data_IF_071432980354
#
_entry.id   IF_071432980354
#
_cell.length_a   1.000
_cell.length_b   1.000
_cell.length_c   1.000
_cell.angle_alpha   90.00
_cell.angle_beta   90.00
_cell.angle_gamma   90.00
#
_symmetry.space_group_name_H-M   'P 1'
#
loop_
_entity.id
_entity.type
_entity.pdbx_description
1 polymer ?
#
# COMPACT_ATOMS: atom_id res chain seq x y z
N UNK A 1 -67.12 6.02 40.65
CA UNK A 1 -66.42 7.38 40.60
C UNK A 1 -65.47 6.14 39.10
N UNK A 2 -65.80 6.16 37.58
CA UNK A 2 -64.78 5.13 36.79
C UNK A 2 -63.64 6.86 36.33
N UNK A 3 -62.52 6.63 36.10
CA UNK A 3 -61.61 7.23 35.96
C UNK A 3 -61.47 7.54 34.19
N UNK A 4 -62.04 8.38 33.55
CA UNK A 4 -61.31 9.19 32.40
C UNK A 4 -60.50 8.53 32.15
N UNK A 5 -60.18 8.26 30.35
CA UNK A 5 -58.99 8.25 29.81
C UNK A 5 -58.59 9.29 29.15
N UNK A 6 -57.41 10.29 29.67
CA UNK A 6 -56.28 11.27 28.95
C UNK A 6 -55.48 10.49 27.60
N UNK A 7 -56.98 10.19 26.49
CA UNK A 7 -55.30 10.69 25.10
C UNK A 7 -56.94 10.88 24.50
N UNK A 8 -57.13 12.32 24.02
CA UNK A 8 -57.06 12.76 22.98
C UNK A 8 -55.67 13.30 22.20
N UNK A 9 -55.25 12.45 21.20
CA UNK A 9 -54.07 12.98 20.68
C UNK A 9 -54.65 13.71 19.49
N UNK A 10 -54.15 15.02 20.10
CA UNK A 10 -54.08 16.12 18.81
C UNK A 10 -53.62 15.56 17.38
N UNK A 11 -54.49 15.37 16.45
CA UNK A 11 -54.50 14.96 15.39
C UNK A 11 -55.05 16.13 14.65
N UNK A 12 -54.06 17.13 14.66
CA UNK A 12 -54.26 17.74 13.52
C UNK A 12 -53.18 17.42 12.53
N UNK A 13 -54.08 16.43 11.77
CA UNK A 13 -53.68 16.38 10.13
C UNK A 13 -53.51 17.59 9.36
N UNK A 14 -52.14 18.70 9.44
CA UNK A 14 -52.33 19.02 8.93
C UNK A 14 -51.88 18.61 7.06
N UNK A 15 -52.53 19.10 6.29
CA UNK A 15 -53.42 18.99 4.89
C UNK A 15 -52.03 20.08 4.41
N UNK A 16 -50.74 19.03 4.24
CA UNK A 16 -49.99 19.78 3.37
C UNK A 16 -50.07 19.59 1.77
N UNK A 17 -50.37 20.68 1.97
CA UNK A 17 -50.38 21.01 0.09
C UNK A 17 -49.74 20.12 -0.81
N UNK A 18 -50.57 19.34 -1.32
CA UNK A 18 -49.79 18.17 -2.63
C UNK A 18 -48.97 19.16 -3.54
N UNK A 19 -48.56 20.15 -3.96
CA UNK A 19 -48.40 21.03 -4.58
C UNK A 19 -46.99 21.85 -4.62
N UNK A 20 -46.50 21.70 -3.04
CA UNK A 20 -45.18 22.01 -3.41
C UNK A 20 -43.88 21.13 -3.38
N UNK A 21 -43.70 21.40 -4.60
CA UNK A 21 -42.25 20.51 -5.24
C UNK A 21 -40.65 20.55 -4.51
N UNK A 22 -41.02 21.01 -3.31
CA UNK A 22 -40.37 21.07 -1.87
C UNK A 22 -40.17 19.75 -0.98
N UNK A 23 -41.07 18.11 -1.00
CA UNK A 23 -41.19 17.21 -0.50
C UNK A 23 -39.76 16.78 0.27
N UNK A 24 -39.44 16.94 1.29
CA UNK A 24 -38.06 16.46 1.52
C UNK A 24 -37.64 14.88 1.49
N UNK A 25 -37.83 14.42 0.09
CA UNK A 25 -37.43 12.72 -0.34
C UNK A 25 -36.64 11.93 0.89
N UNK A 26 -37.19 10.93 1.16
CA UNK A 26 -36.89 10.67 2.54
C UNK A 26 -35.52 9.89 2.38
N UNK A 27 -34.04 10.14 3.37
CA UNK A 27 -32.88 9.51 2.73
C UNK A 27 -33.01 8.05 2.08
N UNK A 28 -33.76 7.00 2.54
CA UNK A 28 -34.09 6.18 1.88
C UNK A 28 -34.78 5.77 0.63
N UNK A 29 -35.67 6.94 0.17
CA UNK A 29 -36.10 6.77 -1.38
C UNK A 29 -34.98 7.66 -2.09
N UNK A 30 -34.09 8.87 -1.67
CA UNK A 30 -33.02 9.47 -2.17
C UNK A 30 -32.06 8.29 -2.52
N UNK A 31 -32.14 7.49 -1.56
CA UNK A 31 -30.64 6.31 -1.98
C UNK A 31 -31.39 5.04 -3.09
N UNK A 32 -32.52 5.12 -3.26
CA UNK A 32 -33.59 4.11 -3.82
C UNK A 32 -32.85 4.77 -5.37
N UNK A 33 -33.50 5.99 -5.29
CA UNK A 33 -33.63 6.96 -6.31
C UNK A 33 -32.04 7.19 -7.19
N UNK A 34 -31.12 7.05 -6.43
CA UNK A 34 -29.34 7.62 -6.50
C UNK A 34 -29.31 8.66 -6.47
N UNK A 35 -29.81 9.26 -5.84
CA UNK A 35 -29.79 10.94 -5.32
C UNK A 35 -28.78 11.23 -4.55
N UNK A 36 -28.84 9.89 -3.86
CA UNK A 36 -28.17 10.05 -2.66
C UNK A 36 -27.56 8.60 -2.01
N UNK A 37 -26.43 8.38 -1.64
CA UNK A 37 -25.50 7.53 -1.47
C UNK A 37 -26.60 6.66 -0.38
N UNK A 38 -26.60 5.10 -0.48
CA UNK A 38 -27.15 4.37 0.38
C UNK A 38 -26.26 4.43 1.82
N UNK A 39 -27.12 3.86 3.10
CA UNK A 39 -26.03 3.66 4.53
C UNK A 39 -24.86 2.89 4.41
N UNK A 40 -25.13 1.73 3.30
CA UNK A 40 -23.91 1.16 2.84
C UNK A 40 -22.63 1.27 2.34
N UNK A 41 -23.40 1.98 1.49
CA UNK A 41 -22.11 2.98 0.30
C UNK A 41 -21.90 4.36 1.78
N UNK A 42 -22.08 4.34 2.49
CA UNK A 42 -21.39 5.72 3.60
C UNK A 42 -21.05 5.01 4.38
N UNK A 43 -21.21 4.13 4.84
CA UNK A 43 -20.27 2.70 5.54
C UNK A 43 -19.10 2.63 5.10
N UNK A 44 -19.45 2.02 3.28
CA UNK A 44 -17.83 1.69 3.02
C UNK A 44 -17.40 2.70 2.43
N UNK A 45 -18.08 3.89 1.98
CA UNK A 45 -16.98 5.19 2.05
C UNK A 45 -15.99 5.65 3.20
N UNK A 46 -16.63 5.64 4.98
CA UNK A 46 -15.98 5.74 5.70
C UNK A 46 -14.85 4.44 6.39
N UNK A 47 -14.95 3.32 5.48
CA UNK A 47 -13.66 2.39 5.13
C UNK A 47 -13.18 2.43 4.98
N UNK A 48 -13.17 2.88 3.73
CA UNK A 48 -12.48 3.03 2.32
C UNK A 48 -11.27 4.60 2.98
N UNK A 49 -11.80 5.41 3.27
CA UNK A 49 -11.26 6.63 3.86
C UNK A 49 -10.41 6.23 5.20
N UNK A 50 -10.87 5.71 6.25
CA UNK A 50 -9.86 4.94 7.05
C UNK A 50 -8.51 3.97 6.80
N UNK A 51 -9.09 3.18 5.69
CA UNK A 51 -7.92 2.10 5.45
C UNK A 51 -7.09 3.03 4.78
N UNK A 52 -7.34 4.15 3.84
CA UNK A 52 -6.56 5.13 3.23
C UNK A 52 -5.71 6.00 4.15
N UNK A 53 -6.39 6.40 5.23
CA UNK A 53 -5.45 6.70 6.55
C UNK A 53 -4.43 5.87 6.88
N UNK A 54 -5.40 4.86 7.27
CA UNK A 54 -4.18 3.98 7.36
C UNK A 54 -2.95 3.60 7.08
N UNK A 55 -2.78 3.57 5.38
CA UNK A 55 -2.04 3.47 4.87
C UNK A 55 -1.27 4.85 4.52
N UNK A 56 -1.74 6.07 4.42
CA UNK A 56 -0.77 7.42 4.38
C UNK A 56 0.30 7.34 6.17
N UNK A 57 -0.49 7.03 7.07
CA UNK A 57 0.33 6.63 7.86
C UNK A 57 1.22 5.99 8.16
N UNK A 58 1.05 4.98 7.72
CA UNK A 58 2.65 4.00 6.93
C UNK A 58 3.45 4.35 6.36
N UNK A 59 3.75 5.54 5.82
CA UNK A 59 3.86 5.70 4.78
C UNK A 59 5.78 6.53 5.78
N UNK A 60 6.89 6.68 5.18
CA UNK A 60 7.73 7.36 5.78
C UNK A 60 7.70 8.55 5.70
N UNK A 61 8.39 9.11 6.78
CA UNK A 61 8.03 10.75 7.09
C UNK A 61 8.58 11.69 6.09
N UNK A 62 9.19 11.14 5.04
CA UNK A 62 10.20 12.16 4.08
C UNK A 62 8.44 12.17 3.16
N UNK A 63 7.90 11.14 2.75
CA UNK A 63 6.79 11.13 1.84
C UNK A 63 5.93 11.79 2.51
N UNK A 64 5.65 11.44 3.41
CA UNK A 64 4.61 12.25 4.66
C UNK A 64 4.60 13.69 4.25
N UNK A 65 6.06 14.21 4.83
CA UNK A 65 6.16 15.78 4.71
C UNK A 65 6.24 16.81 3.04
N UNK A 66 5.94 15.69 2.46
CA UNK A 66 5.43 16.66 0.60
C UNK A 66 3.99 16.02 0.38
N UNK A 67 3.21 15.73 1.11
CA UNK A 67 2.08 15.77 1.10
C UNK A 67 1.20 16.92 1.32
N UNK A 68 0.25 17.52 0.73
CA UNK A 68 0.01 18.47 1.38
C UNK A 68 -1.80 18.46 1.78
N UNK A 69 -1.10 18.27 3.19
CA UNK A 69 -2.75 17.81 4.20
C UNK A 69 -2.61 18.49 5.49
N UNK A 70 -4.33 18.84 5.59
CA UNK A 70 -4.50 19.46 6.95
C UNK A 70 -3.82 19.34 7.95
N UNK A 71 -3.16 20.53 9.02
CA UNK A 71 -1.99 20.14 10.35
C UNK A 71 -3.16 19.53 11.55
N UNK A 72 -4.08 19.33 11.18
CA UNK A 72 -5.04 18.51 12.12
C UNK A 72 -5.06 17.05 12.04
N UNK A 73 -4.87 16.93 10.62
CA UNK A 73 -4.37 15.33 10.22
C UNK A 73 -3.22 15.10 10.58
N UNK A 74 -1.96 16.16 9.99
CA UNK A 74 -0.73 15.21 10.36
C UNK A 74 -0.34 15.12 11.62
N UNK A 75 -1.29 15.88 12.34
CA UNK A 75 -0.88 15.74 14.02
C UNK A 75 -1.38 14.27 14.17
N UNK A 76 -2.69 14.23 14.21
CA UNK A 76 -3.61 12.94 14.59
C UNK A 76 -2.55 11.32 13.66
N UNK A 77 -2.17 11.80 12.73
CA UNK A 77 -1.10 10.42 12.15
C UNK A 77 -0.33 10.55 13.10
N UNK A 78 0.69 11.57 13.43
CA UNK A 78 1.82 11.14 14.25
C UNK A 78 1.78 10.80 15.63
N UNK A 79 0.70 11.20 16.44
CA UNK A 79 -0.36 10.53 16.75
C UNK A 79 -0.49 8.90 17.18
N UNK A 80 -1.51 8.84 16.12
CA UNK A 80 -1.53 7.42 15.84
C UNK A 80 -0.31 6.15 15.71
N UNK A 81 1.38 6.99 15.11
CA UNK A 81 2.19 6.53 14.89
C UNK A 81 2.74 6.20 16.18
N UNK A 82 3.15 7.02 17.21
CA UNK A 82 3.18 7.24 18.60
C UNK A 82 2.56 6.01 19.54
N UNK A 83 1.42 6.11 19.32
CA UNK A 83 0.14 5.19 19.92
C UNK A 83 0.47 3.56 20.25
N UNK A 84 0.82 3.13 21.06
CA UNK A 84 0.87 1.93 21.52
C UNK A 84 0.16 0.37 21.47
N UNK A 85 -1.03 0.78 22.30
CA UNK A 85 -1.95 0.12 23.03
C UNK A 85 -3.00 0.11 21.67
N UNK A 86 -3.13 -1.51 21.50
CA UNK A 86 -4.21 -1.59 20.72
C UNK A 86 -5.45 -0.73 20.72
N UNK A 87 -6.37 -0.70 21.37
CA UNK A 87 -7.54 0.08 21.41
C UNK A 87 -7.10 1.86 21.27
N UNK A 88 -6.22 2.49 22.16
CA UNK A 88 -5.54 3.50 21.42
C UNK A 88 -5.22 4.10 19.79
N UNK A 89 -5.12 2.66 19.58
CA UNK A 89 -4.58 3.17 17.95
C UNK A 89 -5.93 2.75 17.28
N UNK A 90 -6.47 2.11 17.54
CA UNK A 90 -8.35 1.69 16.95
C UNK A 90 -8.98 3.43 16.79
N UNK A 91 -8.88 3.95 18.09
CA UNK A 91 -9.72 5.28 18.39
C UNK A 91 -9.07 6.05 17.60
N UNK A 92 -7.69 6.22 17.76
CA UNK A 92 -7.18 6.95 16.77
C UNK A 92 -7.04 7.09 14.97
N UNK A 93 -6.96 6.08 15.15
CA UNK A 93 -7.18 5.60 13.45
C UNK A 93 -8.87 6.28 12.56
N UNK A 94 -9.75 5.73 13.64
CA UNK A 94 -11.03 6.18 13.43
C UNK A 94 -11.03 7.49 13.37
N UNK A 95 -10.17 8.43 14.58
CA UNK A 95 -10.22 10.09 14.65
C UNK A 95 -9.56 10.47 13.17
N UNK A 96 -8.57 9.65 12.62
CA UNK A 96 -7.87 10.37 11.31
C UNK A 96 -8.87 9.89 10.23
N UNK A 97 -9.96 8.40 9.83
CA UNK A 97 -10.93 8.42 9.36
C UNK A 97 -11.49 9.49 9.14
N UNK A 98 -11.84 10.52 10.34
CA UNK A 98 -13.03 11.02 10.09
C UNK A 98 -12.22 12.44 9.77
N UNK A 99 -11.12 12.24 9.91
CA UNK A 99 -10.83 13.97 9.58
C UNK A 99 -9.96 13.71 7.77
N UNK A 100 -10.01 12.19 7.42
CA UNK A 100 -9.38 12.29 5.76
C UNK A 100 -10.99 12.61 5.17
N UNK A 101 -12.11 12.84 5.56
CA UNK A 101 -13.27 13.81 4.74
C UNK A 101 -13.54 15.15 4.34
N UNK A 102 -12.33 15.53 5.07
CA UNK A 102 -12.14 17.14 4.43
C UNK A 102 -11.54 17.27 3.64
N UNK A 103 -10.37 15.70 3.07
CA UNK A 103 -9.64 15.84 2.57
C UNK A 103 -9.64 15.53 1.24
N UNK A 104 -8.50 15.60 0.43
CA UNK A 104 -9.10 15.13 -1.12
C UNK A 104 -7.98 14.09 -1.10
N UNK A 105 -8.89 12.83 -1.53
CA UNK A 105 -8.40 11.74 -1.23
C UNK A 105 -7.33 11.26 -2.27
N UNK A 106 -7.51 11.81 -3.27
CA UNK A 106 -6.91 11.15 -4.97
C UNK A 106 -5.41 11.24 -4.49
N UNK A 107 -4.95 12.71 -4.08
CA UNK A 107 -3.13 12.86 -3.96
C UNK A 107 -2.88 11.72 -2.68
N UNK A 108 -3.17 11.24 -2.06
CA UNK A 108 -3.09 10.82 -1.15
C UNK A 108 -3.14 8.96 -1.32
N UNK A 109 -3.93 8.73 -2.31
CA UNK A 109 -4.07 7.39 -2.69
C UNK A 109 -2.88 7.30 -3.98
N UNK A 110 -2.73 8.49 -5.07
CA UNK A 110 -1.09 8.36 -5.12
C UNK A 110 0.07 8.18 -5.14
N UNK A 111 0.29 8.71 -3.64
CA UNK A 111 1.24 8.87 -2.81
C UNK A 111 1.61 7.01 -1.95
N UNK A 112 0.46 6.38 -1.90
CA UNK A 112 0.29 5.57 -1.24
C UNK A 112 0.75 4.61 -2.58
N UNK A 113 0.38 4.53 -3.35
CA UNK A 113 0.27 3.67 -4.58
C UNK A 113 1.43 3.41 -5.17
N UNK A 114 2.17 4.97 -5.09
CA UNK A 114 3.43 5.17 -5.84
C UNK A 114 4.26 4.51 -4.51
N UNK A 115 4.37 4.73 -3.06
CA UNK A 115 5.27 4.03 -2.44
C UNK A 115 5.31 2.90 -2.38
N UNK A 116 3.80 2.36 -2.48
CA UNK A 116 3.67 0.35 -2.77
C UNK A 116 4.54 -0.07 -4.37
N UNK A 117 4.62 0.58 -5.14
CA UNK A 117 5.15 0.41 -6.24
C UNK A 117 6.69 0.60 -6.44
N UNK A 118 7.09 1.29 -5.42
CA UNK A 118 8.57 1.24 -5.20
C UNK A 118 9.17 0.38 -4.48
N UNK A 119 8.53 0.11 -3.08
CA UNK A 119 8.66 -1.07 -1.78
C UNK A 119 8.77 -2.06 -3.04
N UNK A 120 7.87 -2.38 -3.59
CA UNK A 120 7.63 -3.54 -4.39
C UNK A 120 8.90 -3.64 -5.28
N UNK A 121 9.39 -2.90 -5.51
CA UNK A 121 10.61 -3.05 -6.85
C UNK A 121 11.61 -3.13 -6.14
N UNK A 122 11.77 -2.47 -4.92
CA UNK A 122 13.02 -2.63 -4.29
C UNK A 122 13.09 -4.21 -3.43
N UNK A 123 11.74 -4.76 -2.94
CA UNK A 123 11.66 -5.93 -2.81
C UNK A 123 12.07 -6.76 -3.57
N UNK A 124 11.33 -7.46 -4.78
CA UNK A 124 11.86 -7.69 -5.56
C UNK A 124 13.41 -7.47 -6.06
N UNK A 125 14.24 -6.92 -6.46
CA UNK A 125 15.35 -6.75 -6.27
C UNK A 125 16.47 -7.12 -5.53
N UNK A 126 16.07 -7.10 -4.37
CA UNK A 126 16.25 -7.53 -3.07
C UNK A 126 16.46 -8.83 -3.24
N UNK A 127 15.45 -9.88 -3.19
CA UNK A 127 15.04 -11.31 -3.69
C UNK A 127 16.00 -11.50 -5.00
N UNK A 128 16.27 -11.38 -5.93
CA UNK A 128 16.80 -11.04 -7.39
C UNK A 128 18.45 -11.22 -6.65
N UNK A 129 18.60 -10.11 -6.10
CA UNK A 129 20.30 -10.36 -5.50
C UNK A 129 20.43 -11.57 -4.51
N UNK A 130 19.73 -11.90 -3.71
CA UNK A 130 19.62 -12.88 -3.06
C UNK A 130 19.54 -14.70 -3.91
N UNK A 131 19.15 -14.79 -4.82
CA UNK A 131 19.04 -15.65 -5.81
C UNK A 131 20.25 -15.50 -6.78
N UNK A 132 20.90 -14.60 -7.19
CA UNK A 132 22.07 -14.55 -8.39
C UNK A 132 23.15 -14.56 -7.12
N UNK A 133 23.30 -14.58 -5.97
CA UNK A 133 24.25 -14.73 -5.03
C UNK A 133 24.79 -15.77 -5.12
N UNK A 134 23.24 -16.66 -4.44
CA UNK A 134 23.31 -18.50 -3.83
C UNK A 134 23.91 -19.08 -5.42
N UNK A 135 23.20 -18.81 -6.46
CA UNK A 135 23.97 -19.16 -7.90
C UNK A 135 24.96 -18.73 -8.05
N UNK A 136 25.67 -17.52 -8.24
CA UNK A 136 27.13 -17.48 -8.22
C UNK A 136 28.00 -18.24 -6.95
N UNK A 137 27.71 -18.55 -6.14
CA UNK A 137 28.25 -19.36 -4.82
C UNK A 137 28.13 -20.92 -5.33
N UNK A 138 27.14 -21.14 -5.55
CA UNK A 138 26.49 -22.97 -5.98
C UNK A 138 27.54 -23.58 -7.48
N UNK A 139 27.49 -22.31 -8.64
CA UNK A 139 27.96 -22.99 -10.04
C UNK A 139 28.85 -21.90 -10.51
N UNK A 140 29.74 -22.30 -11.25
CA UNK A 140 30.43 -21.22 -11.72
C UNK A 140 29.89 -21.44 -13.47
N UNK A 141 28.81 -22.04 -13.93
CA UNK A 141 27.96 -21.45 -15.08
C UNK A 141 27.39 -20.15 -14.48
N UNK A 142 27.01 -19.91 -13.76
CA UNK A 142 25.77 -18.96 -13.26
C UNK A 142 26.91 -17.56 -13.57
N UNK A 143 28.37 -17.89 -13.61
CA UNK A 143 29.03 -16.60 -13.72
C UNK A 143 29.15 -15.99 -14.80
N UNK A 144 29.35 -17.10 -16.14
CA UNK A 144 29.44 -16.71 -17.00
C UNK A 144 27.91 -15.98 -17.13
N UNK A 145 27.09 -16.89 -17.27
CA UNK A 145 25.37 -16.36 -17.18
C UNK A 145 25.61 -14.72 -16.93
N UNK A 146 25.66 -14.54 -15.80
CA UNK A 146 25.81 -13.24 -15.18
C UNK A 146 26.55 -12.18 -15.98
N UNK A 147 27.86 -12.75 -16.36
CA UNK A 147 28.67 -11.96 -17.15
C UNK A 147 28.04 -11.28 -18.41
N UNK A 148 27.63 -12.39 -19.33
CA UNK A 148 26.78 -12.64 -20.43
C UNK A 148 25.32 -11.12 -20.53
N UNK A 149 24.74 -11.00 -18.84
CA UNK A 149 23.63 -10.37 -18.59
C UNK A 149 23.95 -9.01 -18.42
N UNK A 150 24.94 -9.34 -17.25
CA UNK A 150 25.40 -7.70 -17.26
C UNK A 150 27.20 -7.68 -17.37
N UNK A 151 26.89 -7.38 -18.75
CA UNK A 151 28.55 -6.80 -19.57
C UNK A 151 29.36 -5.60 -18.54
N UNK A 152 28.35 -5.14 -17.82
CA UNK A 152 29.20 -3.68 -16.99
C UNK A 152 29.58 -4.16 -15.78
N UNK A 153 29.47 -5.29 -15.55
CA UNK A 153 29.76 -5.64 -14.17
C UNK A 153 31.79 -6.14 -14.43
N UNK A 154 32.29 -5.39 -13.18
CA UNK A 154 34.18 -5.77 -13.05
C UNK A 154 34.18 -7.32 -13.03
N UNK A 155 34.33 -8.41 -13.83
CA UNK A 155 34.30 -9.72 -13.62
C UNK A 155 35.44 -10.09 -12.85
N UNK A 156 36.39 -9.26 -12.83
CA UNK A 156 38.01 -9.83 -12.12
C UNK A 156 37.68 -9.39 -10.55
N UNK A 157 36.43 -8.57 -10.14
CA UNK A 157 35.86 -8.19 -9.20
C UNK A 157 34.99 -9.39 -8.47
N UNK A 158 34.16 -9.54 -9.16
CA UNK A 158 33.25 -10.80 -8.85
C UNK A 158 33.77 -11.85 -8.71
N UNK A 159 34.91 -12.52 -9.62
CA UNK A 159 35.29 -13.34 -9.50
C UNK A 159 36.35 -13.69 -8.42
N UNK A 160 36.75 -12.42 -7.87
CA UNK A 160 37.27 -12.86 -6.82
C UNK A 160 36.69 -12.85 -5.12
N UNK A 161 35.67 -11.77 -5.13
CA UNK A 161 34.21 -12.13 -4.57
C UNK A 161 33.67 -13.58 -4.33
N UNK A 162 33.55 -13.93 -5.00
CA UNK A 162 32.49 -15.55 -5.66
C UNK A 162 33.86 -16.66 -4.61
N UNK A 163 35.06 -16.33 -5.12
CA UNK A 163 36.17 -17.30 -4.44
C UNK A 163 36.24 -17.04 -2.93
N UNK A 164 36.08 -15.74 -2.34
CA UNK A 164 36.53 -15.28 -1.31
C UNK A 164 35.33 -15.77 -0.55
N UNK A 165 33.65 -15.70 -0.99
CA UNK A 165 32.48 -16.44 0.10
C UNK A 165 32.84 -17.42 0.08
N UNK A 166 33.07 -18.03 -1.15
CA UNK A 166 33.10 -19.72 -0.78
C UNK A 166 34.04 -20.84 -0.08
N UNK A 167 35.51 -19.41 0.16
CA UNK A 167 36.05 -20.14 1.41
C UNK A 167 35.42 -19.88 2.81
N UNK A 168 34.54 -18.72 2.55
CA UNK A 168 33.88 -18.51 4.10
C UNK A 168 33.21 -19.67 4.55
N UNK A 169 33.91 -20.25 4.86
CA UNK A 169 33.15 -21.42 6.16
C UNK A 169 32.48 -20.78 7.38
N UNK A 170 30.59 -21.04 7.07
CA UNK A 170 29.62 -20.71 7.81
C UNK A 170 30.01 -21.97 9.04
N UNK A 171 29.86 -21.91 9.84
CA UNK A 171 29.28 -22.86 11.22
C UNK A 171 28.27 -22.40 10.94
N UNK A 172 27.02 -23.17 11.54
CA UNK A 172 25.71 -23.35 12.33
C UNK A 172 25.72 -22.17 13.31
N UNK A 173 25.18 -20.91 12.83
CA UNK A 173 24.80 -20.40 13.79
C UNK A 173 25.73 -18.75 13.95
N UNK A 174 26.81 -18.54 12.85
CA UNK A 174 27.67 -17.95 12.70
C UNK A 174 26.92 -16.23 11.55
N UNK A 175 27.18 -15.25 11.76
CA UNK A 175 27.13 -14.50 10.64
C UNK A 175 27.93 -14.57 9.47
N UNK A 176 27.34 -14.64 8.67
CA UNK A 176 27.81 -14.27 7.10
C UNK A 176 29.29 -13.72 7.12
N UNK A 177 30.20 -13.98 6.58
CA UNK A 177 31.51 -13.18 6.16
C UNK A 177 31.78 -11.97 5.51
N UNK A 178 32.41 -11.37 5.51
CA UNK A 178 32.88 -10.27 4.76
C UNK A 178 32.28 -10.12 3.42
N UNK A 179 33.17 -11.06 2.66
CA UNK A 179 33.15 -11.49 1.17
C UNK A 179 31.44 -11.85 0.59
N UNK A 180 31.01 -12.44 1.08
CA UNK A 180 29.71 -12.82 1.08
C UNK A 180 28.53 -11.75 1.00
N UNK A 181 28.88 -10.86 1.94
CA UNK A 181 28.27 -9.53 2.07
C UNK A 181 28.53 -8.50 1.20
N UNK A 182 30.23 -8.17 0.52
CA UNK A 182 30.22 -7.26 -0.32
C UNK A 182 29.53 -8.19 -2.06
N UNK A 183 29.90 -9.75 -1.78
CA UNK A 183 28.99 -10.25 -3.67
C UNK A 183 27.57 -9.75 -3.45
N UNK A 184 26.68 -9.83 -2.57
CA UNK A 184 25.47 -9.24 -2.49
C UNK A 184 25.41 -8.19 -2.84
N UNK A 185 26.05 -7.04 -2.07
CA UNK A 185 26.04 -5.68 -2.44
C UNK A 185 26.58 -5.21 -3.89
N UNK A 186 27.43 -5.79 -4.19
CA UNK A 186 27.80 -5.71 -6.11
C UNK A 186 26.96 -6.45 -6.99
N UNK A 187 25.95 -7.53 -6.82
CA UNK A 187 24.63 -7.96 -7.01
C UNK A 187 23.88 -6.75 -7.05
N UNK A 188 23.59 -6.48 -6.22
CA UNK A 188 22.14 -5.72 -5.82
C UNK A 188 22.59 -4.01 -6.56
N UNK A 189 23.66 -3.98 -6.72
CA UNK A 189 23.76 -2.20 -7.45
C UNK A 189 23.94 -2.49 -8.56
N UNK A 190 24.52 -3.70 -9.27
CA UNK A 190 24.36 -3.94 -11.30
C UNK A 190 22.45 -4.28 -11.48
N UNK A 191 22.20 -5.12 -10.36
CA UNK A 191 20.86 -4.88 -10.95
C UNK A 191 19.73 -3.80 -10.37
N UNK A 192 20.37 -3.01 -10.43
CA UNK A 192 19.95 -1.62 -10.33
C UNK A 192 19.92 -0.69 -10.85
N UNK A 193 21.25 -0.66 -11.43
CA UNK A 193 21.52 0.29 -12.64
C UNK A 193 21.46 -0.26 -13.62
N UNK A 194 20.91 -1.60 -14.13
CA UNK A 194 19.90 -1.98 -15.56
C UNK A 194 18.33 -1.46 -15.10
N UNK A 195 18.48 -0.18 -15.95
CA UNK A 195 17.04 0.23 -16.24
C UNK A 195 16.44 -0.26 -17.20
N UNK A 196 15.70 -1.65 -16.66
CA UNK A 196 14.48 -1.78 -17.52
C UNK A 196 14.84 -2.58 -18.61
N UNK A 197 15.21 -4.35 -18.28
CA UNK A 197 15.00 -4.88 -19.36
C UNK A 197 13.34 -5.42 -19.15
N UNK A 198 12.79 -4.81 -20.04
CA UNK A 198 11.25 -5.05 -20.10
C UNK A 198 11.33 -6.53 -21.26
N UNK A 199 11.02 -7.38 -20.04
CA UNK A 199 10.92 -8.71 -20.78
C UNK A 199 9.61 -9.32 -21.05
N UNK A 200 9.48 -8.24 -22.42
CA UNK A 200 8.29 -8.61 -22.92
C UNK A 200 8.35 -10.11 -23.75
N UNK A 201 8.08 -10.84 -22.45
CA UNK A 201 7.65 -12.45 -23.19
C UNK A 201 5.99 -12.28 -23.61
N UNK A 202 5.63 -11.96 -24.88
CA UNK A 202 4.98 -12.21 -25.27
C UNK A 202 4.54 -13.55 -25.33
N UNK A 203 3.30 -14.32 -25.12
CA UNK A 203 3.54 -16.21 -25.36
C UNK A 203 2.96 -15.96 -26.89
N UNK A 204 4.14 -16.26 -27.43
CA UNK A 204 4.09 -16.78 -29.32
C UNK A 204 2.47 -18.06 -28.90
N UNK A 205 1.37 -17.14 -29.49
CA UNK A 205 0.30 -18.51 -29.43
C UNK A 205 0.99 -19.48 -30.89
N UNK A 206 0.89 -20.81 -30.85
CA UNK A 206 1.16 -21.16 -31.86
C UNK A 206 0.07 -22.37 -32.31
N UNK A 207 -0.99 -21.37 -32.78
CA UNK A 207 -2.20 -22.22 -33.32
C UNK A 207 -2.67 -21.31 -34.61
N UNK A 208 -1.95 -21.41 -35.74
CA UNK A 208 -2.82 -21.23 -37.03
C UNK A 208 -2.05 -22.02 -38.05
N UNK A 209 -2.31 -23.43 -38.39
CA UNK A 209 -2.17 -24.00 -39.60
C UNK A 209 -3.09 -25.25 -40.04
N UNK A 210 -4.31 -24.83 -41.20
CA UNK A 210 -4.71 -25.58 -41.71
C UNK A 210 -6.31 -26.22 -40.50
#
# INVERSE_FOLDING_TARGET
>A
MPREPKHASNRQAEEIDAESADWPISKRQAAIDGIAPSRNELKKQMQDLQELGESVSALPPDRLDKLKIDERLRDAIDELRRTRSFEGKRRQLQYVGKLMKSEDPEPLREAVASYRVGSATDTLALHQAEYWRDQLLANDDALATWVKDHPETDVQQLRSLVRSARKEKLEPGERHGRAYRDLFKLVKEQLQAVPGSDHDASPTDPSHDD
#
